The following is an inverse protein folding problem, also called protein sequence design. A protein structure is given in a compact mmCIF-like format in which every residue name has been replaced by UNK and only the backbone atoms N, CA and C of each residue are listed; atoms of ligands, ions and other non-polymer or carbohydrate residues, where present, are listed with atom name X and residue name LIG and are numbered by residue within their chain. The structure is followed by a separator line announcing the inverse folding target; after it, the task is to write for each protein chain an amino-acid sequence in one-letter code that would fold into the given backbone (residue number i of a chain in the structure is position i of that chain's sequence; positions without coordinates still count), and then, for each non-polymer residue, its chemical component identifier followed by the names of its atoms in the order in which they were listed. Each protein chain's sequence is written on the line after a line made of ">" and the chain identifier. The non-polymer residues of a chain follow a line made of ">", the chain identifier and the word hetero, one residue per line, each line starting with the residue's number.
data_IF_286674963052
#
_entry.id   IF_286674963052
#
_cell.length_a   1.000
_cell.length_b   1.000
_cell.length_c   1.000
_cell.angle_alpha   90.00
_cell.angle_beta   90.00
_cell.angle_gamma   90.00
#
_symmetry.space_group_name_H-M   'P 1'
#
loop_
_entity.id
_entity.type
_entity.pdbx_description
1 polymer ?
#
# COMPACT_ATOMS: atom_id res chain seq x y z
N UNK A 1 -20.11 -8.55 24.17
CA UNK A 1 -18.74 -8.52 23.77
C UNK A 1 -18.34 -7.51 22.66
N UNK A 2 -17.41 -7.12 22.45
CA UNK A 2 -16.92 -5.89 21.68
C UNK A 2 -15.33 -5.94 21.23
N UNK A 3 -14.91 -5.31 19.95
CA UNK A 3 -13.46 -5.58 19.41
C UNK A 3 -13.28 -3.85 19.11
N UNK A 4 -12.04 -3.58 19.43
CA UNK A 4 -11.10 -2.19 18.89
C UNK A 4 -10.25 -3.31 17.55
N UNK A 5 -10.12 -2.63 16.44
CA UNK A 5 -8.74 -3.08 16.17
C UNK A 5 -8.14 -1.60 14.91
N UNK A 6 -7.10 -1.61 15.38
CA UNK A 6 -6.59 -0.30 14.71
C UNK A 6 -5.08 -0.54 14.07
N UNK A 7 -5.48 -0.42 12.86
CA UNK A 7 -4.43 -0.69 11.59
C UNK A 7 -3.72 -2.07 11.76
N UNK A 8 -4.52 -3.12 11.31
CA UNK A 8 -4.11 -4.54 11.53
C UNK A 8 -4.27 -5.24 10.12
N UNK A 9 -3.49 -5.94 9.45
CA UNK A 9 -3.46 -6.89 8.73
C UNK A 9 -4.81 -7.65 8.40
N UNK A 10 -5.75 -8.20 7.47
CA UNK A 10 -6.39 -9.20 8.03
C UNK A 10 -6.22 -10.45 7.19
N UNK A 11 -4.73 -10.80 7.12
CA UNK A 11 -4.11 -11.84 6.30
C UNK A 11 -2.61 -11.59 6.39
N UNK A 12 -1.75 -12.37 7.01
CA UNK A 12 -0.48 -12.78 6.68
C UNK A 12 0.31 -12.85 5.83
N UNK A 13 -0.56 -13.61 4.80
CA UNK A 13 0.32 -13.32 3.28
C UNK A 13 0.34 -12.07 2.85
N UNK A 14 -0.59 -11.11 2.78
CA UNK A 14 -1.15 -9.49 2.02
C UNK A 14 -0.17 -8.62 3.15
N UNK A 15 0.15 -9.23 4.83
CA UNK A 15 1.43 -8.50 5.27
C UNK A 15 2.93 -8.61 4.52
N UNK A 16 2.85 -9.57 3.88
CA UNK A 16 4.29 -10.22 3.29
C UNK A 16 4.72 -9.97 1.92
N UNK A 17 3.25 -10.18 1.03
CA UNK A 17 2.74 -9.90 -0.66
C UNK A 17 2.18 -9.38 -0.82
N UNK A 18 2.41 -8.27 -2.02
CA UNK A 18 1.40 -7.39 -2.35
C UNK A 18 1.41 -8.06 -3.93
N UNK A 19 -0.26 -8.18 -4.50
CA UNK A 19 -0.03 -9.01 -5.85
C UNK A 19 0.97 -9.99 -6.41
N UNK A 20 1.25 -10.77 -5.39
CA UNK A 20 2.41 -11.63 -5.59
C UNK A 20 3.57 -11.39 -5.58
N UNK A 21 3.83 -10.02 -5.32
CA UNK A 21 5.51 -9.38 -5.33
C UNK A 21 5.38 -9.07 -3.58
N UNK A 22 7.23 -9.64 -3.20
CA UNK A 22 7.13 -9.23 -1.85
C UNK A 22 7.38 -8.23 -1.24
N UNK A 23 6.78 -7.78 -1.04
CA UNK A 23 6.74 -6.15 -0.16
C UNK A 23 8.04 -5.73 0.19
N UNK A 24 9.24 -5.91 -0.22
CA UNK A 24 10.33 -5.93 0.41
C UNK A 24 11.09 -4.37 1.31
N UNK A 25 10.30 -3.57 1.17
CA UNK A 25 10.45 -2.42 1.63
C UNK A 25 9.94 -2.82 3.43
N UNK A 26 8.97 -3.10 3.35
CA UNK A 26 8.14 -3.01 4.89
C UNK A 26 8.48 -4.38 5.48
N UNK A 27 8.45 -5.04 4.39
CA UNK A 27 8.61 -6.84 5.51
C UNK A 27 10.42 -6.84 5.77
N UNK A 28 11.56 -6.72 5.23
CA UNK A 28 12.82 -6.10 5.35
C UNK A 28 12.80 -5.47 6.47
N UNK A 29 12.17 -4.28 6.48
CA UNK A 29 11.94 -3.27 8.09
C UNK A 29 11.49 -4.08 9.01
N UNK A 30 10.44 -4.93 8.39
CA UNK A 30 9.66 -5.11 9.96
C UNK A 30 10.81 -6.17 10.68
N UNK A 31 11.27 -7.22 9.47
CA UNK A 31 11.99 -8.40 10.28
C UNK A 31 13.66 -8.08 11.39
N UNK A 32 14.18 -6.91 10.40
CA UNK A 32 15.11 -6.16 11.37
C UNK A 32 14.77 -5.68 12.68
N UNK A 33 13.59 -5.32 12.65
CA UNK A 33 13.13 -4.78 13.40
C UNK A 33 12.99 -5.89 15.03
N UNK A 34 12.01 -6.81 14.45
CA UNK A 34 12.04 -7.72 15.25
C UNK A 34 13.51 -9.13 15.52
N UNK A 35 13.97 -8.82 14.46
CA UNK A 35 15.04 -9.16 14.79
C UNK A 35 15.72 -8.96 16.06
N UNK A 36 15.70 -7.24 16.57
CA UNK A 36 16.63 -6.40 17.01
C UNK A 36 15.30 -6.48 18.46
N UNK A 37 14.33 -6.22 18.50
CA UNK A 37 13.50 -7.12 19.61
C UNK A 37 13.70 -8.33 20.33
N UNK A 38 13.74 -8.97 19.59
CA UNK A 38 13.96 -10.53 19.91
C UNK A 38 15.55 -10.31 20.75
N UNK A 39 16.75 -10.34 20.25
CA UNK A 39 17.86 -9.45 20.83
C UNK A 39 17.98 -8.88 22.10
N UNK A 40 17.05 -7.86 22.11
CA UNK A 40 16.92 -7.10 23.44
C UNK A 40 15.87 -7.95 24.49
N UNK A 41 14.96 -8.45 23.86
CA UNK A 41 14.82 -9.57 25.18
C UNK A 41 15.66 -10.78 25.61
N UNK A 42 16.70 -11.48 24.92
CA UNK A 42 18.28 -12.14 24.91
C UNK A 42 18.71 -11.76 25.94
N UNK A 43 18.73 -9.94 26.03
CA UNK A 43 19.94 -9.42 26.76
C UNK A 43 18.86 -8.95 28.11
N UNK A 44 17.96 -8.76 28.14
CA UNK A 44 16.48 -8.75 29.48
C UNK A 44 16.75 -9.88 30.24
N UNK A 45 17.19 -11.27 29.25
CA UNK A 45 17.04 -12.48 30.69
C UNK A 45 18.65 -12.45 30.64
N UNK A 46 19.71 -11.63 30.40
CA UNK A 46 21.09 -12.18 31.56
C UNK A 46 22.21 -12.63 29.95
N UNK A 47 21.24 -13.00 28.80
CA UNK A 47 21.97 -13.06 27.93
C UNK A 47 23.55 -12.48 27.31
N UNK A 48 24.64 -12.89 26.65
CA UNK A 48 25.60 -11.64 26.46
C UNK A 48 24.91 -11.75 25.22
N UNK A 49 24.67 -10.50 24.70
CA UNK A 49 24.39 -10.66 22.91
C UNK A 49 25.38 -8.83 22.87
N UNK A 50 26.53 -8.72 23.08
CA UNK A 50 27.24 -7.27 22.53
C UNK A 50 27.58 -7.47 21.62
N UNK A 51 28.03 -8.69 20.69
CA UNK A 51 28.76 -9.12 19.53
C UNK A 51 27.19 -9.10 18.08
N UNK A 52 25.81 -9.54 19.23
CA UNK A 52 24.62 -9.36 18.16
C UNK A 52 24.30 -7.81 17.94
N UNK A 53 24.40 -7.10 19.51
CA UNK A 53 23.84 -5.72 19.32
C UNK A 53 24.92 -5.12 18.59
N UNK A 54 26.06 -5.42 18.01
CA UNK A 54 27.49 -4.79 17.23
C UNK A 54 26.74 -4.74 15.88
N UNK A 55 26.59 -5.96 15.59
CA UNK A 55 25.85 -6.57 14.13
C UNK A 55 24.73 -6.04 13.64
N UNK A 56 23.60 -6.00 14.76
CA UNK A 56 22.88 -4.84 14.65
C UNK A 56 22.86 -3.48 14.17
N UNK A 57 24.32 -2.82 14.96
CA UNK A 57 23.94 -1.38 14.66
C UNK A 57 24.71 -1.29 13.18
N UNK A 58 25.64 -2.26 13.13
CA UNK A 58 25.98 -1.71 11.91
C UNK A 58 25.64 -2.48 10.67
N UNK A 59 24.36 -3.45 10.85
CA UNK A 59 23.01 -3.35 9.45
C UNK A 59 22.23 -2.03 9.36
N UNK A 60 21.81 -1.68 10.41
CA UNK A 60 21.03 -0.70 10.04
C UNK A 60 22.03 0.75 10.05
N UNK A 61 23.04 0.99 10.39
CA UNK A 61 23.70 2.43 9.64
C UNK A 61 23.94 1.96 8.37
N UNK A 62 24.03 0.79 7.53
CA UNK A 62 24.19 0.36 6.51
C UNK A 62 22.66 -0.30 5.58
N UNK A 63 21.51 0.19 5.99
CA UNK A 63 20.13 -0.45 5.44
C UNK A 63 19.89 -0.46 3.89
N UNK A 64 20.16 0.51 3.87
CA UNK A 64 19.90 0.70 2.29
C UNK A 64 20.63 -0.33 1.41
N UNK A 65 22.06 -0.83 1.54
CA UNK A 65 22.37 -1.92 1.03
C UNK A 65 21.92 -3.43 1.71
N UNK A 66 21.38 -3.47 2.58
CA UNK A 66 20.15 -5.00 2.81
C UNK A 66 19.16 -4.93 1.75
N UNK A 67 18.35 -3.99 1.17
CA UNK A 67 17.62 -3.75 0.05
C UNK A 67 18.09 -4.51 -1.06
N UNK A 68 19.60 -4.58 -1.56
CA UNK A 68 20.35 -4.68 -2.57
C UNK A 68 20.90 -6.48 -2.48
N UNK A 69 21.19 -6.73 -1.40
CA UNK A 69 21.51 -8.08 -1.00
C UNK A 69 20.78 -9.57 -2.38
N UNK A 70 22.12 -9.82 -3.15
CA UNK A 70 21.21 -10.94 -3.58
C UNK A 70 22.52 -11.86 -3.38
N UNK A 71 21.72 -13.33 -3.26
CA UNK A 71 20.10 -13.74 -3.23
C UNK A 71 19.67 -12.73 -1.90
N UNK A 72 18.30 -12.84 -1.82
CA UNK A 72 17.51 -12.35 -0.23
C UNK A 72 17.68 -13.07 0.74
N UNK A 73 18.01 -14.20 0.62
CA UNK A 73 18.38 -15.08 1.66
C UNK A 73 19.85 -14.89 2.60
N UNK A 74 20.74 -14.19 1.44
CA UNK A 74 21.83 -13.99 1.93
C UNK A 74 21.72 -12.71 3.08
N UNK A 75 21.11 -12.76 4.62
CA UNK A 75 21.17 -11.71 5.22
C UNK A 75 21.14 -12.32 6.68
N UNK A 76 22.64 -12.50 6.33
CA UNK A 76 22.72 -13.28 8.23
C UNK A 76 21.79 -13.26 9.17
N UNK A 77 22.14 -11.96 9.57
CA UNK A 77 21.42 -11.61 11.01
C UNK A 77 19.83 -11.92 10.91
N UNK A 78 19.40 -11.83 10.06
CA UNK A 78 18.08 -12.30 9.77
C UNK A 78 17.86 -13.73 10.36
N UNK A 79 18.59 -14.67 9.37
CA UNK A 79 18.64 -15.96 9.51
C UNK A 79 18.72 -16.67 10.94
N UNK A 80 20.10 -15.80 11.73
CA UNK A 80 20.09 -16.12 12.99
C UNK A 80 19.01 -15.13 14.36
N UNK A 81 18.69 -14.38 14.03
CA UNK A 81 17.60 -13.75 15.32
C UNK A 81 16.11 -13.61 14.46
N UNK A 82 15.85 -14.21 13.44
CA UNK A 82 14.47 -14.03 12.96
C UNK A 82 14.33 -14.74 11.68
N UNK A 83 14.14 -15.80 11.88
CA UNK A 83 14.07 -17.48 10.89
C UNK A 83 13.12 -17.55 10.36
N UNK A 84 11.86 -16.73 10.57
CA UNK A 84 10.98 -16.40 9.81
C UNK A 84 10.79 -15.79 8.46
N UNK A 85 11.75 -14.86 8.40
CA UNK A 85 12.71 -14.37 7.06
C UNK A 85 12.55 -15.32 5.85
N UNK A 86 13.29 -16.25 6.32
CA UNK A 86 13.64 -17.23 5.30
C UNK A 86 12.32 -18.17 5.12
N UNK A 87 11.72 -18.47 5.98
CA UNK A 87 10.54 -19.29 5.69
C UNK A 87 8.79 -18.16 4.87
N UNK A 88 9.35 -16.81 4.51
CA UNK A 88 8.78 -16.27 3.94
C UNK A 88 9.50 -15.83 2.40
N UNK A 89 10.78 -16.61 2.33
CA UNK A 89 11.00 -16.41 0.60
C UNK A 89 11.02 -17.68 0.22
N UNK A 90 11.25 -18.60 1.05
CA UNK A 90 10.35 -19.55 0.82
C UNK A 90 8.99 -20.11 0.21
N UNK A 91 8.66 -19.36 0.60
CA UNK A 91 6.95 -18.77 -0.02
C UNK A 91 5.96 -18.30 -0.91
N UNK A 92 7.08 -18.12 -1.80
CA UNK A 92 6.39 -16.75 -2.18
C UNK A 92 5.30 -16.66 -3.41
N UNK A 93 4.41 -17.93 -2.85
CA UNK A 93 3.00 -18.33 -3.47
C UNK A 93 2.17 -18.10 -2.31
N UNK A 94 0.90 -17.75 -2.23
CA UNK A 94 -0.59 -17.82 -1.34
C UNK A 94 -0.58 -19.22 -0.99
N UNK A 95 0.29 -20.51 -0.48
CA UNK A 95 0.10 -21.69 -0.61
C UNK A 95 -0.60 -22.34 0.63
N UNK A 96 -0.81 -23.45 1.19
CA UNK A 96 -0.98 -24.32 2.35
C UNK A 96 -0.43 -23.72 3.60
N UNK A 97 1.35 -23.18 3.37
CA UNK A 97 2.23 -22.70 4.39
C UNK A 97 1.02 -21.27 5.22
N UNK A 98 0.83 -20.22 3.96
CA UNK A 98 0.40 -19.12 4.33
C UNK A 98 -1.30 -19.71 4.67
N UNK A 99 -1.75 -20.22 4.17
CA UNK A 99 -3.54 -20.70 4.43
C UNK A 99 -3.74 -21.52 5.94
N UNK A 100 -2.41 -22.16 6.41
CA UNK A 100 -2.88 -22.91 7.86
C UNK A 100 -2.39 -21.29 8.78
N UNK A 101 -2.35 -20.45 8.17
CA UNK A 101 -1.77 -19.31 9.42
C UNK A 101 -2.98 -17.85 8.92
N UNK A 102 -3.18 -18.46 8.51
CA UNK A 102 -4.40 -17.50 7.94
C UNK A 102 -5.26 -16.95 9.16
N UNK A 103 -5.84 -16.05 9.60
CA UNK A 103 -6.73 -15.81 10.19
C UNK A 103 -7.86 -16.28 10.60
N UNK A 104 -8.66 -16.98 11.59
CA UNK A 104 -9.57 -17.48 11.68
C UNK A 104 -10.84 -16.37 11.20
N UNK A 105 -11.65 -16.72 10.92
CA UNK A 105 -12.88 -15.88 11.05
C UNK A 105 -13.48 -15.91 12.09
N UNK A 106 -13.87 -14.45 12.54
CA UNK A 106 -14.35 -13.89 13.77
C UNK A 106 -15.45 -14.50 14.30
N UNK A 107 -15.90 -14.42 15.09
CA UNK A 107 -17.29 -14.04 15.76
C UNK A 107 -17.83 -12.97 15.79
N UNK A 108 -18.74 -13.01 15.02
CA UNK A 108 -19.76 -11.88 15.17
C UNK A 108 -20.21 -10.90 16.03
N UNK A 109 -19.41 -10.43 16.09
CA UNK A 109 -19.02 -8.96 17.11
C UNK A 109 -19.13 -7.63 16.77
N UNK A 110 -19.60 -6.79 17.72
CA UNK A 110 -19.64 -5.43 17.39
C UNK A 110 -17.97 -5.04 16.91
N UNK A 111 -17.68 -4.47 16.20
CA UNK A 111 -16.04 -4.11 16.08
C UNK A 111 -16.44 -2.40 15.63
N UNK A 112 -15.35 -1.75 16.31
CA UNK A 112 -14.46 -0.86 15.93
C UNK A 112 -13.05 -0.90 15.05
N UNK A 113 -13.27 -0.05 13.86
CA UNK A 113 -12.09 -0.26 13.15
C UNK A 113 -11.20 1.09 12.54
N UNK A 114 -10.26 1.10 13.35
CA UNK A 114 -9.58 2.58 12.98
C UNK A 114 -8.43 2.04 11.70
N UNK A 115 -8.40 2.76 10.49
CA UNK A 115 -7.56 2.97 9.66
C UNK A 115 -7.33 3.99 8.97
N UNK A 116 -6.06 4.40 8.03
CA UNK A 116 -5.18 5.28 7.51
C UNK A 116 -5.50 5.06 5.93
N UNK A 117 -5.61 6.19 5.39
CA UNK A 117 -5.79 5.92 3.77
C UNK A 117 -4.36 5.84 2.97
N UNK A 118 -3.29 6.09 4.14
CA UNK A 118 -2.14 5.80 3.14
C UNK A 118 -1.13 4.51 4.35
N UNK A 119 -2.19 4.09 5.05
CA UNK A 119 -1.58 2.76 5.63
C UNK A 119 -1.62 1.45 4.78
N UNK A 120 -0.62 0.71 4.80
CA UNK A 120 -0.37 -0.66 3.98
C UNK A 120 -1.62 -1.68 4.58
N UNK A 121 -2.11 -1.45 5.31
CA UNK A 121 -2.94 -2.69 6.09
C UNK A 121 -4.50 -1.94 5.76
N UNK A 122 -4.56 -1.04 5.21
CA UNK A 122 -6.05 -0.44 4.68
C UNK A 122 -6.98 -1.42 3.52
N UNK A 123 -6.62 -2.18 2.97
CA UNK A 123 -6.99 -3.18 2.55
C UNK A 123 -7.93 -3.92 3.23
N UNK A 124 -7.08 -4.64 4.04
CA UNK A 124 -7.33 -5.45 4.93
C UNK A 124 -8.06 -4.76 6.20
N UNK A 125 -7.80 -3.76 6.59
CA UNK A 125 -9.04 -2.96 7.62
C UNK A 125 -10.70 -2.99 7.22
N UNK A 126 -10.37 -2.23 5.65
CA UNK A 126 -11.68 -2.46 5.17
C UNK A 126 -11.96 -3.64 4.79
N UNK A 127 -11.77 -4.61 4.37
CA UNK A 127 -12.28 -5.68 4.49
C UNK A 127 -12.49 -6.22 5.94
N UNK A 128 -12.38 -6.52 7.21
CA UNK A 128 -12.30 -6.58 8.66
C UNK A 128 -13.62 -5.72 9.09
N UNK A 129 -13.92 -4.12 8.34
CA UNK A 129 -14.76 -3.43 8.69
C UNK A 129 -15.93 -4.26 8.03
N UNK A 130 -15.80 -4.42 6.29
CA UNK A 130 -17.23 -4.93 5.31
C UNK A 130 -17.58 -6.74 6.49
N UNK A 131 -16.73 -7.03 6.94
CA UNK A 131 -17.01 -7.89 7.66
C UNK A 131 -18.15 -7.96 8.54
N UNK A 132 -17.86 -6.94 9.64
CA UNK A 132 -18.15 -6.61 11.05
C UNK A 132 -19.63 -5.28 10.93
N UNK A 133 -19.74 -4.86 9.60
CA UNK A 133 -20.49 -3.74 9.39
C UNK A 133 -22.06 -4.29 9.53
N UNK A 134 -22.42 -5.90 8.53
CA UNK A 134 -23.95 -6.40 9.37
C UNK A 134 -23.80 -6.40 10.57
N UNK A 135 -23.15 -6.25 11.69
CA UNK A 135 -23.12 -5.84 13.77
C UNK A 135 -23.74 -4.41 13.70
N UNK A 136 -25.00 -4.19 14.24
CA UNK A 136 -25.39 -2.69 14.92
C UNK A 136 -24.20 -2.16 15.73
N UNK A 137 -23.80 -1.22 15.89
CA UNK A 137 -23.15 -0.48 16.47
C UNK A 137 -21.53 -0.38 15.47
N UNK A 138 -20.90 -1.32 14.59
CA UNK A 138 -19.95 -1.46 14.17
C UNK A 138 -19.33 0.13 13.69
N UNK A 139 -17.91 0.42 13.70
CA UNK A 139 -18.01 1.67 13.44
C UNK A 139 -16.67 1.29 12.19
N UNK A 140 -16.57 2.45 11.23
CA UNK A 140 -15.18 2.86 10.50
C UNK A 140 -14.62 3.88 10.90
N UNK A 141 -13.06 4.56 11.30
CA UNK A 141 -12.88 5.70 11.28
C UNK A 141 -11.26 5.86 10.58
N UNK A 142 -11.61 6.27 9.55
CA UNK A 142 -10.54 6.71 8.14
C UNK A 142 -9.81 7.49 8.23
N UNK A 143 -8.45 8.19 8.71
CA UNK A 143 -7.67 9.95 8.75
C UNK A 143 -6.41 9.07 7.81
N UNK A 144 -6.37 10.30 6.94
CA UNK A 144 -5.02 10.29 6.17
C UNK A 144 -3.83 10.00 7.09
N UNK A 145 -3.61 8.72 7.67
CA UNK A 145 -2.92 8.41 8.23
C UNK A 145 -1.76 7.26 7.64
N UNK A 146 -0.93 7.13 7.98
CA UNK A 146 -0.10 5.93 7.46
C UNK A 146 0.41 5.08 8.87
N UNK A 147 1.10 3.97 8.48
CA UNK A 147 1.20 3.19 9.70
C UNK A 147 2.31 3.80 10.91
N UNK A 148 1.31 3.93 12.26
CA UNK A 148 1.75 4.45 13.43
C UNK A 148 0.86 5.04 13.96
N UNK A 149 0.91 6.29 14.58
CA UNK A 149 -0.14 7.36 15.36
C UNK A 149 -0.45 8.30 14.96
N UNK A 150 -1.64 8.83 14.70
CA UNK A 150 -2.20 9.57 13.89
C UNK A 150 -2.09 11.12 14.10
N UNK A 151 -1.35 11.46 13.35
CA UNK A 151 -0.71 12.62 13.19
C UNK A 151 -1.64 13.31 12.31
N UNK A 152 -0.88 14.85 12.33
CA UNK A 152 -1.38 15.26 11.22
C UNK A 152 -0.77 15.89 10.08
N UNK A 153 0.70 15.22 9.31
CA UNK A 153 1.13 15.40 8.59
C UNK A 153 2.05 13.58 7.86
N UNK A 154 2.31 13.59 6.94
CA UNK A 154 2.66 12.62 6.40
C UNK A 154 3.65 12.81 5.04
N UNK A 155 4.69 12.63 5.28
CA UNK A 155 5.61 13.44 4.36
C UNK A 155 5.95 14.44 3.79
N UNK A 156 5.62 14.83 2.44
CA UNK A 156 5.40 16.38 1.95
C UNK A 156 4.08 16.74 2.37
N UNK A 157 3.02 16.17 2.50
CA UNK A 157 1.59 16.55 3.27
C UNK A 157 1.20 16.94 4.25
N UNK A 158 0.90 18.07 4.66
CA UNK A 158 -0.01 18.19 6.01
C UNK A 158 -0.93 18.16 5.66
N UNK A 159 -2.11 17.93 6.75
CA UNK A 159 -3.40 17.29 6.27
C UNK A 159 -3.70 18.34 7.35
N UNK A 160 -3.38 18.70 8.11
CA UNK A 160 -3.90 19.84 9.19
C UNK A 160 -4.18 19.63 11.02
N UNK A 161 -4.15 20.66 11.21
CA UNK A 161 -4.75 19.98 13.25
C UNK A 161 -6.18 19.12 12.77
N UNK A 162 -6.87 19.18 12.33
CA UNK A 162 -8.51 18.40 12.30
C UNK A 162 -8.00 17.70 12.02
N UNK A 163 -6.68 16.93 11.48
CA UNK A 163 -6.98 15.75 10.75
C UNK A 163 -6.35 14.78 11.99
N UNK A 164 -5.68 14.72 12.99
CA UNK A 164 -5.06 14.21 13.72
C UNK A 164 -6.26 13.23 14.25
N UNK A 165 -5.08 12.72 15.74
CA UNK A 165 -6.47 11.38 16.09
C UNK A 165 -7.17 12.18 17.33
N UNK A 166 -6.26 13.27 17.92
CA UNK A 166 -6.78 13.50 19.06
C UNK A 166 -8.06 14.65 18.66
N UNK A 167 -7.46 15.84 17.67
CA UNK A 167 -8.76 16.69 17.11
C UNK A 167 -9.90 15.75 16.67
N UNK A 168 -9.62 14.55 16.06
CA UNK A 168 -11.07 14.02 15.88
C UNK A 168 -11.63 12.90 17.19
N UNK A 169 -11.24 13.38 18.22
CA UNK A 169 -11.77 12.49 19.20
C UNK A 169 -11.82 10.75 19.21
N UNK A 170 -10.26 10.21 18.63
CA UNK A 170 -10.29 9.13 17.94
C UNK A 170 -10.10 8.14 19.13
N UNK A 171 -9.54 8.96 21.06
CA UNK A 171 -9.36 7.83 21.72
C UNK A 171 -10.90 7.67 22.63
N UNK A 172 -11.81 9.22 22.95
CA UNK A 172 -13.16 9.44 23.32
C UNK A 172 -14.33 8.24 22.21
N UNK A 173 -13.63 8.10 21.02
CA UNK A 173 -14.77 7.32 20.18
C UNK A 173 -14.50 5.73 20.38
N UNK A 174 -13.35 5.43 20.63
CA UNK A 174 -12.92 4.04 20.99
C UNK A 174 -13.31 3.71 22.48
N UNK A 175 -13.07 4.43 23.73
CA UNK A 175 -13.57 4.51 24.68
C UNK A 175 -14.99 4.51 25.05
N UNK A 176 -15.85 5.28 24.51
CA UNK A 176 -17.30 5.02 24.13
C UNK A 176 -17.63 4.21 23.82
N UNK A 177 -16.93 3.36 22.64
CA UNK A 177 -17.46 2.49 21.49
C UNK A 177 -17.41 1.16 23.02
N UNK A 178 -16.26 0.93 23.63
CA UNK A 178 -16.33 -0.04 24.46
C UNK A 178 -16.78 0.06 25.31
N UNK A 179 -17.51 0.92 26.49
CA UNK A 179 -17.76 1.00 27.84
C UNK A 179 -19.33 1.08 27.43
N UNK A 180 -20.06 1.49 25.99
CA UNK A 180 -21.33 1.09 25.70
C UNK A 180 -21.63 -0.41 25.71
N UNK A 181 -21.15 -0.91 25.34
CA UNK A 181 -20.89 -2.66 25.16
C UNK A 181 -20.68 -3.35 25.88
N UNK A 182 -19.84 -3.00 27.04
CA UNK A 182 -19.50 -3.31 28.22
C UNK A 182 -20.52 -2.98 28.98
N UNK A 183 -21.61 -1.84 29.32
CA UNK A 183 -22.34 -1.65 29.70
C UNK A 183 -23.89 -2.39 29.76
N UNK A 184 -23.74 -3.08 28.59
CA UNK A 184 -24.90 -3.74 27.64
C UNK A 184 -25.91 -2.62 26.91
N UNK A 185 -25.29 -1.46 26.19
CA UNK A 185 -26.41 -0.37 26.52
C UNK A 185 -26.39 -0.61 24.47
N UNK A 186 -28.12 -0.62 23.98
CA UNK A 186 -28.02 -1.00 22.59
C UNK A 186 -27.21 0.01 21.52
N UNK A 187 -26.79 -0.29 20.73
CA UNK A 187 -26.03 0.68 20.05
C UNK A 187 -27.04 0.77 18.58
N UNK A 188 -28.48 0.21 18.84
CA UNK A 188 -29.28 0.57 17.56
C UNK A 188 -29.47 2.04 17.16
N UNK A 189 -28.70 3.17 17.99
CA UNK A 189 -28.87 4.56 17.48
C UNK A 189 -27.90 4.32 16.63
N UNK A 190 -26.86 4.32 15.92
CA UNK A 190 -25.88 4.71 15.44
C UNK A 190 -25.40 4.15 14.15
N UNK A 191 -25.89 4.35 12.64
CA UNK A 191 -25.74 3.13 12.03
C UNK A 191 -24.35 3.28 11.74
N UNK A 192 -23.24 2.21 10.69
CA UNK A 192 -22.15 1.93 10.22
C UNK A 192 -21.51 3.65 9.90
N UNK A 193 -20.56 4.24 10.68
CA UNK A 193 -19.86 5.34 10.57
C UNK A 193 -18.68 5.47 9.87
N UNK A 194 -18.68 5.87 8.76
CA UNK A 194 -17.52 5.70 8.35
C UNK A 194 -16.95 7.75 8.70
N UNK A 195 -15.61 7.82 9.26
CA UNK A 195 -15.43 9.31 9.14
C UNK A 195 -14.05 9.25 8.29
N UNK A 196 -14.24 9.80 7.44
CA UNK A 196 -13.22 10.09 6.30
C UNK A 196 -12.53 11.47 6.20
N UNK A 197 -11.33 11.74 6.77
CA UNK A 197 -10.59 13.01 6.74
C UNK A 197 -9.95 13.23 5.24
N UNK A 198 -10.47 14.15 4.48
CA UNK A 198 -9.78 14.08 2.80
C UNK A 198 -9.44 15.92 3.06
N UNK A 199 -7.90 15.84 3.14
CA UNK A 199 -7.33 17.29 2.90
C UNK A 199 -7.06 17.91 1.88
N UNK A 200 -8.07 18.84 1.44
CA UNK A 200 -7.51 20.32 0.36
C UNK A 200 -7.16 21.30 0.56
N UNK A 201 -5.87 21.45 -0.04
CA UNK A 201 -5.91 23.61 0.00
C UNK A 201 -5.01 23.24 -1.50
N UNK A 202 -5.15 25.08 -1.67
CA UNK A 202 -3.93 25.83 -2.16
C UNK A 202 -3.14 26.29 -1.10
N UNK A 203 -1.88 26.74 -1.76
CA UNK A 203 -0.89 26.59 -1.26
C UNK A 203 -0.28 27.17 -0.40
N UNK A 204 0.93 26.93 0.66
CA UNK A 204 1.41 28.11 1.25
C UNK A 204 2.56 28.72 0.90
N UNK A 205 2.77 29.67 0.30
CA UNK A 205 3.37 30.59 1.17
C UNK A 205 3.15 30.78 2.60
N UNK A 206 3.62 30.13 3.53
CA UNK A 206 4.31 30.38 4.87
C UNK A 206 3.03 29.79 5.87
N UNK A 207 1.93 29.77 6.18
CA UNK A 207 0.96 29.38 6.68
C UNK A 207 -0.58 29.06 6.87
N UNK A 208 -0.88 27.97 6.48
CA UNK A 208 -2.32 27.95 5.80
C UNK A 208 -2.59 26.42 6.75
N UNK A 209 -4.12 26.57 6.88
CA UNK A 209 -4.62 25.90 7.46
C UNK A 209 -5.79 24.87 6.57
N UNK A 210 -5.15 23.87 6.12
CA UNK A 210 -5.82 23.08 5.10
C UNK A 210 -7.27 23.30 5.77
N UNK A 211 -8.31 22.41 4.77
CA UNK A 211 -10.04 22.22 5.42
C UNK A 211 -9.91 20.71 5.17
N UNK A 212 -9.58 19.79 6.32
CA UNK A 212 -10.08 18.65 6.25
C UNK A 212 -11.46 18.36 6.36
N UNK A 213 -11.96 18.17 4.87
CA UNK A 213 -13.43 17.67 4.87
C UNK A 213 -13.69 16.31 5.58
N UNK A 214 -14.66 16.43 7.01
CA UNK A 214 -14.80 15.21 7.23
C UNK A 214 -16.18 14.97 6.81
N UNK A 215 -16.13 13.46 6.29
CA UNK A 215 -17.06 12.90 5.52
C UNK A 215 -17.73 12.45 6.78
N UNK A 216 -18.78 12.46 7.32
CA UNK A 216 -19.74 11.93 8.57
C UNK A 216 -20.83 11.78 7.16
N UNK A 217 -20.83 10.16 7.07
CA UNK A 217 -21.85 9.79 6.47
C UNK A 217 -22.51 8.58 7.56
N UNK A 218 -24.02 8.84 7.88
CA UNK A 218 -24.82 7.87 8.01
C UNK A 218 -25.27 7.00 7.32
N UNK A 219 -25.08 7.11 5.86
CA UNK A 219 -25.75 6.86 4.86
C UNK A 219 -24.82 7.24 3.47
N UNK A 220 -24.67 5.70 3.14
CA UNK A 220 -23.52 5.75 1.54
C UNK A 220 -23.76 7.01 0.84
N UNK A 221 -23.06 7.72 0.62
CA UNK A 221 -23.32 8.89 -0.77
C UNK A 221 -23.31 7.65 -1.42
N UNK A 222 -24.08 7.70 -2.81
CA UNK A 222 -24.00 7.19 -3.83
C UNK A 222 -23.21 7.77 -4.76
N UNK A 223 -22.15 6.63 -4.79
CA UNK A 223 -20.83 6.32 -5.40
C UNK A 223 -21.12 6.07 -7.34
N UNK A 224 -20.66 6.85 -8.12
CA UNK A 224 -20.70 6.42 -9.49
C UNK A 224 -19.58 5.26 -10.15
N UNK A 225 -19.07 3.90 -10.34
CA UNK A 225 -18.27 4.04 -10.73
C UNK A 225 -17.46 4.78 -12.22
N UNK A 226 -16.48 5.24 -12.47
CA UNK A 226 -16.02 6.02 -13.25
C UNK A 226 -14.43 5.29 -13.89
N UNK A 227 -14.79 5.19 -15.24
CA UNK A 227 -13.85 4.54 -16.38
C UNK A 227 -13.09 5.46 -16.97
N UNK A 228 -12.00 5.11 -16.71
CA UNK A 228 -10.86 6.30 -17.69
C UNK A 228 -10.15 4.89 -18.45
N UNK A 229 -10.37 5.64 -19.87
CA UNK A 229 -9.27 4.88 -20.86
C UNK A 229 -8.50 5.27 -21.15
N UNK A 230 -7.30 4.93 -20.84
CA UNK A 230 -5.97 5.22 -21.55
C UNK A 230 -5.34 4.30 -22.35
N UNK A 231 -4.65 5.25 -23.69
CA UNK A 231 -4.26 4.31 -25.25
C UNK A 231 -2.89 5.00 -25.01
N UNK A 232 -2.21 4.37 -25.64
CA UNK A 232 -0.28 4.69 -26.31
C UNK A 232 -0.33 5.91 -26.97
N UNK A 233 -0.07 7.01 -26.51
CA UNK A 233 0.13 7.66 -28.01
C UNK A 233 -1.32 8.96 -28.19
N UNK A 234 -2.36 8.10 -26.74
CA UNK A 234 -3.30 9.09 -26.79
C UNK A 234 -2.69 10.73 -26.35
N UNK A 235 -2.44 11.66 -27.20
CA UNK A 235 -2.22 13.23 -27.15
C UNK A 235 -3.27 14.31 -26.38
N UNK A 236 -3.96 13.90 -25.52
CA UNK A 236 -4.68 14.69 -24.30
C UNK A 236 -3.86 15.40 -24.18
N UNK A 237 -2.81 16.50 -24.47
CA UNK A 237 -2.58 17.68 -24.41
C UNK A 237 -1.41 18.08 -24.65
N UNK A 238 -1.20 19.57 -24.76
CA UNK A 238 -0.66 20.08 -26.50
C UNK A 238 1.13 19.85 -26.46
N UNK A 239 1.39 19.32 -27.64
CA UNK A 239 2.95 19.08 -28.62
C UNK A 239 3.61 17.94 -27.75
N UNK A 240 4.24 17.24 -28.37
CA UNK A 240 4.76 16.28 -28.34
C UNK A 240 6.26 16.11 -28.00
N UNK A 241 6.92 15.39 -26.98
CA UNK A 241 8.56 14.71 -27.28
C UNK A 241 7.78 13.72 -28.46
N UNK A 242 8.49 13.98 -29.47
CA UNK A 242 8.35 12.89 -30.58
C UNK A 242 8.64 11.07 -29.96
N UNK A 243 7.96 10.47 -29.77
CA UNK A 243 8.14 8.78 -29.49
C UNK A 243 7.59 8.29 -30.79
N UNK A 244 8.30 8.14 -32.08
CA UNK A 244 8.01 7.35 -33.40
C UNK A 244 8.39 5.88 -33.12
N UNK A 245 7.12 5.21 -33.30
CA UNK A 245 7.29 3.57 -33.07
C UNK A 245 6.86 2.83 -32.09
N UNK A 246 6.30 1.87 -32.02
CA UNK A 246 5.40 0.96 -30.99
C UNK A 246 7.33 0.53 -30.18
N UNK A 247 7.42 1.24 -29.45
CA UNK A 247 9.10 0.97 -28.61
C UNK A 247 8.60 -0.35 -27.63
N UNK A 248 9.32 -1.08 -27.94
CA UNK A 248 10.14 -1.89 -26.45
C UNK A 248 10.67 -0.97 -25.57
N UNK A 249 10.34 -1.28 -24.55
CA UNK A 249 11.22 -0.40 -23.29
C UNK A 249 11.76 -1.40 -22.24
N UNK A 250 13.44 -1.25 -22.49
CA UNK A 250 14.07 -2.34 -21.30
C UNK A 250 14.00 -1.70 -20.04
N UNK A 251 13.41 -2.80 -19.04
CA UNK A 251 14.20 -2.62 -17.71
C UNK A 251 15.04 -3.29 -17.08
N UNK A 252 16.14 -2.63 -16.49
CA UNK A 252 17.43 -3.71 -16.76
C UNK A 252 17.40 -4.42 -15.35
N UNK A 253 16.35 -4.58 -14.47
CA UNK A 253 16.45 -5.35 -13.08
C UNK A 253 17.58 -5.15 -12.28
N UNK A 254 17.87 -4.32 -12.20
CA UNK A 254 19.33 -3.75 -11.52
C UNK A 254 18.53 -2.26 -10.57
N UNK A 255 18.43 -1.26 -11.22
CA UNK A 255 17.92 -0.26 -10.71
C UNK A 255 16.35 0.06 -9.85
N UNK A 256 16.08 -0.96 -8.82
CA UNK A 256 14.45 -0.54 -7.98
C UNK A 256 13.98 0.51 -7.90
N UNK A 257 12.70 0.63 -8.41
CA UNK A 257 11.88 1.91 -8.34
C UNK A 257 11.61 1.98 -6.72
N UNK A 258 12.82 2.97 -6.37
CA UNK A 258 12.18 3.27 -4.55
C UNK A 258 11.69 4.59 -5.01
N UNK A 259 10.58 4.14 -5.39
CA UNK A 259 9.78 6.11 -5.19
C UNK A 259 9.69 6.34 -3.85
N UNK A 260 9.55 6.92 -3.09
CA UNK A 260 9.70 7.91 -2.10
C UNK A 260 7.68 7.57 -1.90
N UNK A 261 7.20 7.50 -1.53
CA UNK A 261 5.23 7.02 -0.81
C UNK A 261 4.95 5.74 -1.72
N UNK A 262 5.81 4.77 -1.87
CA UNK A 262 5.32 3.56 -2.41
C UNK A 262 4.17 3.16 -1.05
N UNK A 263 3.24 2.53 -0.99
CA UNK A 263 2.79 1.25 -0.17
C UNK A 263 3.72 0.80 0.39
N UNK A 264 4.62 0.59 -0.33
CA UNK A 264 5.71 -0.57 0.58
C UNK A 264 6.63 -0.45 1.65
N UNK A 265 6.42 1.23 1.57
CA UNK A 265 7.37 1.78 2.56
C UNK A 265 6.40 2.72 3.43
N UNK A 266 5.14 2.97 3.66
CA UNK A 266 4.35 3.54 4.17
C UNK A 266 4.38 4.66 4.40
N UNK A 267 5.17 5.45 3.37
CA UNK A 267 5.22 7.20 3.42
C UNK A 267 4.06 8.01 2.51
N UNK A 268 3.12 7.95 2.98
CA UNK A 268 2.02 9.16 2.76
C UNK A 268 2.19 9.24 1.08
N UNK A 269 1.50 10.40 1.00
CA UNK A 269 1.93 11.41 -0.53
C UNK A 269 3.22 12.25 -0.56
N UNK A 270 3.64 11.68 -1.54
CA UNK A 270 4.96 12.32 -2.34
C UNK A 270 4.94 12.60 -3.74
N UNK A 271 6.10 13.75 -3.75
CA UNK A 271 6.10 13.85 -4.90
C UNK A 271 6.82 13.24 -6.32
N UNK A 272 5.73 12.77 -7.12
CA UNK A 272 6.64 12.04 -8.13
C UNK A 272 7.04 12.17 -9.18
N UNK A 273 7.75 13.92 -9.52
CA UNK A 273 8.22 14.60 -10.51
C UNK A 273 9.35 13.75 -10.74
N UNK A 274 10.50 13.21 -9.67
CA UNK A 274 11.85 12.56 -10.10
C UNK A 274 11.48 11.54 -10.58
N UNK A 275 10.76 10.96 -10.79
CA UNK A 275 10.56 9.76 -11.94
C UNK A 275 10.25 10.14 -13.37
N UNK A 276 9.72 11.51 -13.66
CA UNK A 276 9.52 11.50 -14.93
C UNK A 276 11.06 11.88 -15.79
N UNK A 277 12.04 11.58 -15.49
CA UNK A 277 12.87 11.28 -16.08
C UNK A 277 13.24 10.49 -16.36
N UNK A 278 13.04 8.89 -15.99
CA UNK A 278 13.08 7.95 -15.77
C UNK A 278 12.42 7.53 -17.60
N UNK A 279 13.37 6.46 -18.12
CA UNK A 279 12.36 6.15 -19.66
C UNK A 279 11.73 4.64 -19.61
N UNK A 280 11.79 3.90 -18.52
CA UNK A 280 10.81 2.82 -17.58
C UNK A 280 9.65 3.63 -17.55
N UNK A 281 9.09 4.71 -16.91
CA UNK A 281 7.78 5.33 -16.67
C UNK A 281 6.99 5.10 -17.98
N UNK A 282 5.76 5.30 -17.65
CA UNK A 282 4.64 5.38 -18.79
C UNK A 282 3.56 6.49 -17.88
N UNK A 283 3.43 7.38 -18.64
CA UNK A 283 2.93 8.30 -18.15
C UNK A 283 1.15 8.54 -18.90
N UNK A 284 0.45 8.61 -18.12
CA UNK A 284 -1.33 9.27 -18.64
C UNK A 284 -2.03 10.37 -18.11
N UNK A 285 -1.88 12.06 -18.56
CA UNK A 285 -2.31 12.62 -17.44
C UNK A 285 -3.74 12.98 -17.98
N UNK A 286 -4.37 13.54 -17.91
CA UNK A 286 -6.15 13.88 -18.15
C UNK A 286 -5.98 15.61 -18.83
N UNK A 287 -6.40 16.53 -18.86
CA UNK A 287 -7.07 17.64 -19.08
C UNK A 287 -7.46 17.79 -17.74
N UNK A 288 -6.77 19.08 -17.96
CA UNK A 288 -7.11 19.96 -16.40
C UNK A 288 -8.85 19.57 -15.81
N UNK A 289 -8.92 19.14 -15.16
CA UNK A 289 -10.52 19.09 -14.78
C UNK A 289 -11.30 20.52 -14.48
N UNK A 290 -12.48 20.49 -14.90
CA UNK A 290 -13.55 21.65 -15.12
C UNK A 290 -14.06 21.96 -13.75
N UNK A 291 -14.21 20.90 -12.86
CA UNK A 291 -14.84 20.91 -11.62
C UNK A 291 -13.84 19.68 -10.63
N UNK A 292 -14.08 19.99 -9.37
CA UNK A 292 -13.50 19.24 -8.14
C UNK A 292 -14.42 18.00 -8.45
N UNK A 293 -13.62 17.11 -8.61
CA UNK A 293 -13.83 15.81 -8.57
C UNK A 293 -13.12 14.68 -7.30
N UNK A 294 -14.20 14.25 -6.42
CA UNK A 294 -14.13 13.07 -5.46
C UNK A 294 -14.13 11.86 -5.87
N UNK A 295 -12.75 11.08 -5.58
CA UNK A 295 -12.10 10.13 -6.18
C UNK A 295 -12.25 9.02 -4.77
N UNK A 296 -13.39 7.96 -4.50
CA UNK A 296 -13.80 7.76 -3.04
C UNK A 296 -13.88 5.87 -3.64
N UNK A 297 -13.28 5.24 -2.41
CA UNK A 297 -13.66 3.44 -2.96
C UNK A 297 -12.00 3.48 -3.88
N UNK A 298 -12.49 1.68 -3.75
CA UNK A 298 -11.39 0.74 -4.96
C UNK A 298 -11.00 1.35 -5.95
N UNK A 299 -9.52 1.42 -6.17
CA UNK A 299 -9.14 1.97 -7.64
C UNK A 299 -8.81 0.71 -7.99
N UNK A 300 -8.66 0.39 -9.24
CA UNK A 300 -8.25 -0.95 -10.35
C UNK A 300 -7.94 -0.37 -11.50
N UNK A 301 -6.73 -1.07 -12.09
CA UNK A 301 -6.32 -0.52 -13.42
C UNK A 301 -6.18 -1.83 -14.27
N UNK A 302 -6.86 -2.13 -14.91
CA UNK A 302 -7.11 -3.21 -16.30
C UNK A 302 -5.82 -2.50 -17.09
N UNK A 303 -4.91 -3.45 -17.26
CA UNK A 303 -3.75 -3.14 -18.15
C UNK A 303 -3.89 -4.40 -18.96
N UNK A 304 -3.65 -4.25 -20.77
CA UNK A 304 -4.02 -4.97 -21.55
C UNK A 304 -1.81 -4.85 -22.11
N UNK A 305 -0.73 -5.90 -21.63
CA UNK A 305 0.66 -5.30 -22.17
C UNK A 305 1.08 -6.99 -22.45
N UNK A 306 2.48 -6.86 -23.05
CA UNK A 306 3.28 -8.20 -23.19
C UNK A 306 4.39 -7.53 -22.66
N UNK A 307 5.18 -8.71 -22.26
CA UNK A 307 6.72 -8.67 -22.10
C UNK A 307 7.20 -9.49 -22.64
N UNK A 308 8.66 -9.73 -23.22
CA UNK A 308 9.52 -10.16 -23.56
C UNK A 308 10.26 -11.40 -22.66
N UNK A 309 10.00 -11.37 -21.41
CA UNK A 309 10.30 -11.77 -20.38
C UNK A 309 9.26 -13.16 -20.39
N UNK A 310 9.33 -14.48 -19.74
CA UNK A 310 8.60 -14.93 -19.08
C UNK A 310 7.66 -14.92 -17.75
N UNK A 311 8.73 -14.08 -16.72
CA UNK A 311 7.48 -13.42 -16.06
C UNK A 311 8.23 -11.36 -15.64
N UNK A 312 7.29 -11.13 -15.39
CA UNK A 312 7.60 -9.54 -14.87
C UNK A 312 6.74 -8.70 -14.04
N UNK A 313 7.58 -7.78 -13.09
CA UNK A 313 5.74 -7.30 -12.18
C UNK A 313 5.27 -6.24 -12.84
N UNK A 314 3.73 -5.67 -13.07
CA UNK A 314 3.51 -4.19 -13.39
C UNK A 314 3.10 -3.98 -12.02
N UNK A 315 3.54 -2.46 -12.10
CA UNK A 315 2.93 -1.56 -11.30
C UNK A 315 1.92 -0.43 -11.64
N UNK A 316 1.14 -0.17 -11.00
CA UNK A 316 0.19 1.23 -11.28
C UNK A 316 0.01 1.97 -10.11
N UNK A 317 0.24 3.35 -9.86
CA UNK A 317 -0.15 4.54 -9.44
C UNK A 317 -1.30 5.54 -9.67
N UNK A 318 -1.81 5.86 -9.30
CA UNK A 318 -3.16 6.96 -9.19
C UNK A 318 -2.53 8.25 -8.82
N UNK A 319 -2.11 9.44 -9.52
CA UNK A 319 -1.06 11.03 -9.19
C UNK A 319 -2.52 11.76 -9.08
N UNK A 320 -2.50 12.63 -8.73
CA UNK A 320 -2.88 14.27 -8.12
C UNK A 320 -2.24 14.67 -8.87
N UNK A 321 -2.17 15.84 -10.05
CA UNK A 321 -1.57 16.77 -10.53
C UNK A 321 -2.20 17.82 -10.22
N UNK A 322 -1.14 18.64 -9.55
CA UNK A 322 -1.80 20.01 -9.01
C UNK A 322 -1.66 21.05 -10.01
N UNK A 323 -2.31 22.48 -9.99
CA UNK A 323 -1.87 23.28 -10.88
C UNK A 323 -0.62 24.39 -11.14
N UNK A 324 0.02 23.95 -9.93
CA UNK A 324 1.54 24.23 -9.30
C UNK A 324 2.78 23.47 -9.90
N UNK A 325 1.82 22.58 -10.79
CA UNK A 325 2.60 21.20 -11.48
C UNK A 325 3.77 19.80 -10.16
N UNK A 326 3.17 20.43 -9.06
CA UNK A 326 3.39 18.98 -8.04
C UNK A 326 2.50 18.10 -8.22
N UNK A 327 3.17 16.29 -8.19
CA UNK A 327 2.52 15.57 -8.73
C UNK A 327 2.33 14.55 -7.84
N UNK A 328 1.62 14.55 -6.59
CA UNK A 328 1.45 13.54 -5.56
C UNK A 328 0.80 11.73 -5.59
N UNK A 329 1.35 11.16 -5.33
CA UNK A 329 0.75 9.86 -5.24
C UNK A 329 -0.44 9.74 -4.47
N UNK A 330 -1.68 9.24 -5.04
CA UNK A 330 -2.43 8.77 -4.28
C UNK A 330 -2.64 7.42 -3.69
N UNK A 331 -2.48 6.72 -4.15
CA UNK A 331 -2.51 5.19 -4.74
C UNK A 331 -1.86 4.54 -5.19
N UNK A 332 -1.29 3.44 -4.91
CA UNK A 332 -0.08 2.15 -6.22
C UNK A 332 -0.78 1.28 -5.54
N UNK A 333 -0.21 0.26 -6.56
CA UNK A 333 -0.30 -0.76 -6.43
C UNK A 333 0.67 -2.02 -7.85
N UNK A 334 0.38 -3.28 -7.19
CA UNK A 334 1.60 -4.07 -7.93
C UNK A 334 0.83 -5.64 -8.66
N UNK A 335 1.22 -5.96 -9.62
CA UNK A 335 1.07 -7.11 -9.95
C UNK A 335 1.98 -7.74 -10.54
N UNK A 336 2.86 -9.13 -9.65
CA UNK A 336 3.58 -10.10 -10.83
C UNK A 336 2.73 -11.42 -11.82
N UNK A 337 3.19 -10.93 -12.52
CA UNK A 337 2.55 -11.33 -14.23
C UNK A 337 2.35 -13.19 -13.68
N UNK A 338 3.52 -14.09 -13.23
CA UNK A 338 3.14 -15.05 -13.00
C UNK A 338 1.81 -15.71 -11.86
N UNK A 339 1.11 -14.43 -11.40
CA UNK A 339 -0.09 -14.62 -10.40
C UNK A 339 -0.89 -13.53 -10.66
N UNK A 340 -0.95 -13.22 -11.66
CA UNK A 340 -2.05 -12.39 -12.11
C UNK A 340 -3.23 -13.12 -12.44
N UNK A 341 -3.67 -14.79 -12.39
CA UNK A 341 -4.48 -15.09 -12.41
C UNK A 341 -4.96 -16.17 -10.80
N UNK A 342 -5.06 -15.29 -9.84
CA UNK A 342 -5.60 -16.20 -8.70
C UNK A 342 -6.13 -17.21 -8.53
N UNK A 343 -6.91 -17.35 -9.16
CA UNK A 343 -7.75 -19.23 -9.20
C UNK A 343 -6.84 -19.98 -9.74
N UNK A 344 -5.38 -19.78 -10.48
CA UNK A 344 -5.01 -21.01 -11.61
C UNK A 344 -2.89 -20.99 -10.74
N UNK A 345 -2.96 -20.62 -9.37
CA UNK A 345 -1.86 -20.63 -9.02
C UNK A 345 -0.65 -20.07 -10.03
N UNK A 346 0.35 -20.38 -9.67
CA UNK A 346 1.87 -19.67 -11.19
C UNK A 346 1.67 -20.38 -12.23
N UNK A 347 1.29 -18.96 -13.40
CA UNK A 347 1.40 -19.03 -14.79
C UNK A 347 2.55 -18.28 -15.51
N UNK A 348 3.47 -19.01 -16.13
CA UNK A 348 4.02 -18.30 -16.65
C UNK A 348 3.42 -17.22 -18.00
N UNK A 349 3.93 -16.23 -18.55
CA UNK A 349 3.95 -15.27 -19.61
C UNK A 349 4.20 -16.12 -20.90
N UNK A 350 3.58 -15.89 -21.41
CA UNK A 350 4.00 -16.43 -23.23
C UNK A 350 5.00 -15.30 -24.11
N UNK A 351 6.01 -15.24 -24.02
CA UNK A 351 7.01 -14.09 -24.28
C UNK A 351 6.70 -13.06 -25.73
N UNK A 352 6.04 -11.84 -25.22
CA UNK A 352 5.88 -10.97 -26.86
C UNK A 352 4.13 -11.42 -27.05
N UNK A 353 3.29 -11.64 -26.79
CA UNK A 353 2.08 -12.01 -26.87
C UNK A 353 1.60 -11.09 -25.24
N UNK A 354 0.29 -10.59 -25.96
CA UNK A 354 -0.21 -9.28 -25.22
C UNK A 354 -1.35 -10.30 -23.86
N UNK A 355 -1.27 -9.94 -22.48
CA UNK A 355 -2.41 -9.92 -21.61
C UNK A 355 -2.61 -9.60 -20.86
N UNK A 356 -3.68 -9.80 -20.45
CA UNK A 356 -4.59 -9.05 -19.03
C UNK A 356 -4.25 -8.85 -18.21
N UNK A 357 -3.75 -8.02 -17.63
CA UNK A 357 -3.48 -8.09 -15.97
C UNK A 357 -4.37 -6.80 -15.25
N UNK A 358 -5.04 -7.83 -13.84
CA UNK A 358 -5.93 -6.46 -12.84
C UNK A 358 -4.97 -6.05 -12.07
N UNK A 359 -4.41 -4.47 -12.11
CA UNK A 359 -3.87 -4.18 -10.68
C UNK A 359 -5.07 -3.59 -9.69
N UNK A 360 -4.44 -4.07 -8.42
CA UNK A 360 -5.76 -3.32 -7.28
C UNK A 360 -4.66 -2.26 -6.80
N UNK A 361 -4.91 -1.17 -6.73
CA UNK A 361 -4.39 0.06 -5.91
C UNK A 361 -4.85 0.07 -4.56
N UNK A 362 -5.41 -0.22 -4.46
CA UNK A 362 -6.00 -0.03 -3.11
C UNK A 362 -7.28 0.92 -3.00
N UNK A 363 -7.87 1.20 -1.78
CA UNK A 363 -8.45 2.62 -1.59
C UNK A 363 -8.34 3.77 -1.38
N UNK A 364 -8.86 4.70 -1.99
CA UNK A 364 -8.67 6.18 -1.48
C UNK A 364 -10.47 6.56 -1.21
N UNK A 365 -9.79 8.12 -0.61
CA UNK A 365 -10.93 9.21 -0.18
C UNK A 365 -10.17 10.94 -1.08
N UNK A 366 -10.12 10.92 -2.12
CA UNK A 366 -9.44 11.70 -2.98
C UNK A 366 -10.58 12.52 -3.83
N UNK A 367 -10.36 14.26 -3.63
CA UNK A 367 -11.60 15.03 -4.47
C UNK A 367 -10.07 15.84 -5.08
N UNK A 368 -9.63 15.51 -6.33
CA UNK A 368 -9.07 16.44 -7.31
C UNK A 368 -9.44 17.73 -7.51
N UNK A 369 -8.75 18.87 -7.17
CA UNK A 369 -9.57 19.92 -7.06
C UNK A 369 -9.01 21.02 -8.80
N UNK A 370 -10.29 21.23 -9.05
CA UNK A 370 -10.37 22.17 -10.59
C UNK A 370 -9.12 22.73 -10.88
N UNK A 371 -8.56 22.65 -12.53
CA UNK A 371 -7.55 23.04 -12.62
C UNK A 371 -6.57 22.01 -12.57
N UNK A 372 -6.42 21.06 -11.68
CA UNK A 372 -5.59 19.93 -11.27
C UNK A 372 -6.00 19.23 -12.45
N UNK A 373 -5.37 17.71 -12.20
CA UNK A 373 -5.46 16.97 -13.42
C UNK A 373 -5.39 15.30 -12.71
N UNK A 374 -5.83 14.08 -12.89
CA UNK A 374 -5.30 13.06 -13.08
C UNK A 374 -4.44 12.27 -13.38
N UNK A 375 -3.54 11.99 -13.06
CA UNK A 375 -2.69 10.81 -13.80
C UNK A 375 -2.82 9.55 -13.61
N UNK A 376 -3.52 8.23 -14.29
CA UNK A 376 -3.40 6.92 -14.07
C UNK A 376 -2.36 6.06 -14.32
N UNK A 377 -1.77 5.48 -14.00
CA UNK A 377 -1.01 4.50 -14.26
C UNK A 377 0.55 5.24 -14.45
N UNK A 378 1.42 4.37 -13.96
CA UNK A 378 2.77 4.37 -13.68
C UNK A 378 2.88 2.59 -14.28
N UNK A 379 3.06 2.31 -15.51
CA UNK A 379 3.37 0.47 -15.78
C UNK A 379 4.95 0.78 -16.14
N UNK A 380 5.48 -0.56 -14.77
CA UNK A 380 6.86 -0.85 -15.98
C UNK A 380 6.95 -2.78 -15.78
N UNK A 381 7.46 -3.41 -16.58
CA UNK A 381 8.40 -4.81 -15.97
C UNK A 381 9.24 -5.19 -15.50
N UNK A 382 8.96 -5.30 -13.85
CA UNK A 382 10.09 -5.66 -13.51
C UNK A 382 10.74 -6.51 -13.98
N UNK A 383 11.88 -6.94 -14.27
CA UNK A 383 12.79 -8.00 -14.88
C UNK A 383 13.14 -8.86 -12.89
N UNK A 384 12.17 -9.66 -12.46
CA UNK A 384 12.60 -10.17 -11.66
C UNK A 384 13.65 -11.41 -11.57
N UNK A 385 14.96 -10.46 -12.18
CA UNK A 385 16.30 -11.71 -12.43
C UNK A 385 16.69 -12.25 -10.40
N UNK A 386 15.50 -12.89 -9.82
CA UNK A 386 15.40 -13.41 -8.72
C UNK A 386 15.94 -14.81 -8.99
N UNK A 387 17.19 -15.13 -9.77
CA UNK A 387 17.52 -16.57 -10.26
C UNK A 387 17.52 -17.54 -8.65
N UNK A 388 16.62 -17.77 -8.71
CA UNK A 388 16.54 -18.93 -7.79
C UNK A 388 16.56 -20.68 -9.04
N UNK A 389 17.94 -20.29 -9.21
CA UNK A 389 18.75 -21.57 -9.30
C UNK A 389 18.83 -22.45 -8.46
N UNK A 390 18.35 -23.41 -8.02
CA UNK A 390 18.56 -24.41 -7.29
C UNK A 390 17.63 -25.47 -6.49
N UNK A 391 17.03 -25.63 -6.37
CA UNK A 391 15.91 -26.60 -5.83
C UNK A 391 15.05 -27.71 -6.66
N UNK A 392 15.73 -27.84 -7.45
CA UNK A 392 15.07 -28.94 -9.10
C UNK A 392 15.76 -30.37 -8.09
N UNK A 393 14.46 -30.89 -7.33
CA UNK A 393 14.81 -32.05 -6.79
C UNK A 393 14.85 -33.08 -8.10
N UNK A 394 16.17 -33.47 -8.53
CA UNK A 394 16.44 -35.08 -9.06
C UNK A 394 15.78 -35.98 -8.27
N UNK A 395 14.57 -36.31 -8.13
CA UNK A 395 13.94 -37.91 -8.36
C UNK A 395 14.81 -38.78 -9.35
N UNK A 396 16.46 -39.03 -9.36
CA UNK A 396 16.07 -40.78 -9.70
C UNK A 396 17.70 -41.19 -8.42
#
# INVERSE_FOLDING_TARGET
>A
MAMGLCVVPSDSYELTYTGGALALGSTLFWAMGMAGNLTARRAMRGEDVAADLDEFTAAVNDFPTLYRTTPLTDIPILDKHFPSWRKWLEHPARDEWWQARAVPRRDDIPTVVVAGWHDLFLNGSLQQFAEAAPYAGSRLVIGPWGHGMPGTALEDVDYGRASSGMAVGLDAEMLDFLASHVRGESSDSKPARASGCSAWGEPLAGRAQLAADRHHSDRPVPLRRRKIVCRRGDRRSPRPLSCSTPGTRAHDGRTPLVADGDAANARGSCDQRPLDLRQDVLRFTTEPLATNMDVIGPVIVTLFAAASAADTDWTAKLVDVWPDGRALNIVDGIVRARYRNPSCGEELLEPNRPHEFVIELGATAQRVTASGSISPARTFPASTAILARGLSRRHR
#
